data_IF_213416459888
#
_entry.id   IF_213416459888
#
_cell.length_a   1.000
_cell.length_b   1.000
_cell.length_c   1.000
_cell.angle_alpha   90.00
_cell.angle_beta   90.00
_cell.angle_gamma   90.00
#
_symmetry.space_group_name_H-M   'P 1'
#
loop_
_entity.id
_entity.type
_entity.pdbx_description
1 polymer ?
#
# COMPACT_ATOMS: atom_id res chain seq x y z
N UNK A 1 -1.01 5.91 -8.55
CA UNK A 1 -1.49 4.86 -8.62
C UNK A 1 -2.57 4.13 -7.37
N UNK A 2 -2.49 4.28 -5.75
CA UNK A 2 -3.00 4.15 -4.93
C UNK A 2 -4.40 4.09 -4.98
N UNK A 3 -5.27 4.84 -5.70
CA UNK A 3 -6.18 4.70 -5.86
C UNK A 3 -6.99 3.58 -7.07
N UNK A 4 -6.37 3.15 -7.48
CA UNK A 4 -6.61 2.21 -8.83
C UNK A 4 -6.99 1.18 -7.99
N UNK A 5 -5.60 0.90 -7.21
CA UNK A 5 -5.40 -0.29 -6.97
C UNK A 5 -5.95 -0.85 -5.83
N UNK A 6 -6.78 -0.17 -4.49
CA UNK A 6 -7.40 0.25 -3.12
C UNK A 6 -8.50 -1.17 -3.66
N UNK A 7 -9.13 -0.48 -4.34
CA UNK A 7 -10.73 -1.48 -4.94
C UNK A 7 -10.17 -2.99 -5.29
N UNK A 8 -9.05 -2.92 -5.97
CA UNK A 8 -8.66 -4.23 -6.50
C UNK A 8 -8.49 -5.30 -4.69
N UNK A 9 -7.82 -4.83 -4.25
CA UNK A 9 -7.80 -5.36 -2.78
C UNK A 9 -8.96 -5.59 -2.62
N UNK A 10 -9.80 -4.38 -2.58
CA UNK A 10 -11.73 -5.46 -2.12
C UNK A 10 -11.97 -6.02 -2.58
N UNK A 11 -11.84 -6.09 -3.86
CA UNK A 11 -12.74 -7.39 -4.73
C UNK A 11 -12.14 -8.77 -4.75
N UNK A 12 -10.70 -8.34 -4.62
CA UNK A 12 -9.98 -9.80 -4.71
C UNK A 12 -10.21 -10.35 -2.85
N UNK A 13 -10.34 -9.73 -1.88
CA UNK A 13 -11.10 -9.80 -0.74
C UNK A 13 -11.70 -10.78 -0.37
N UNK A 14 -13.15 -10.30 -1.60
CA UNK A 14 -14.62 -11.17 -1.39
C UNK A 14 -14.37 -12.04 -1.86
N UNK A 15 -13.66 -12.48 -3.49
CA UNK A 15 -13.70 -13.48 -4.18
C UNK A 15 -12.74 -14.24 -3.07
N UNK A 16 -12.00 -14.04 -2.52
CA UNK A 16 -11.12 -15.25 -1.47
C UNK A 16 -12.44 -15.81 -0.37
N UNK A 17 -13.21 -14.77 -0.19
CA UNK A 17 -14.12 -14.97 1.06
C UNK A 17 -15.24 -16.28 0.49
N UNK A 18 -15.60 -15.57 -0.48
CA UNK A 18 -16.57 -16.44 -1.39
C UNK A 18 -15.95 -17.84 -1.85
N UNK A 19 -14.48 -17.94 -1.99
CA UNK A 19 -14.30 -19.12 -2.46
C UNK A 19 -13.55 -20.32 -1.68
N UNK A 20 -13.43 -19.49 -0.44
CA UNK A 20 -12.93 -20.30 0.83
C UNK A 20 -14.44 -21.13 1.57
N UNK A 21 -15.56 -20.84 1.31
CA UNK A 21 -16.70 -20.32 1.97
C UNK A 21 -16.46 -20.35 3.86
N UNK A 22 -15.84 -18.66 4.18
CA UNK A 22 -15.68 -18.62 4.87
C UNK A 22 -16.17 -17.04 5.51
N UNK A 23 -16.81 -17.45 6.97
CA UNK A 23 -18.01 -16.28 7.73
C UNK A 23 -17.36 -15.26 7.56
N UNK A 24 -15.68 -14.90 6.91
CA UNK A 24 -15.43 -13.63 7.45
C UNK A 24 -13.23 -13.45 7.05
N UNK A 25 -12.89 -12.22 6.44
CA UNK A 25 -11.84 -12.04 5.83
C UNK A 25 -10.98 -12.75 7.23
N UNK A 26 -10.27 -13.34 6.79
CA UNK A 26 -8.69 -13.60 7.45
C UNK A 26 -8.05 -12.50 7.60
N UNK A 27 -7.88 -11.45 9.20
CA UNK A 27 -7.70 -10.38 9.51
C UNK A 27 -8.37 -9.35 9.02
N UNK A 28 -9.63 -9.12 9.40
CA UNK A 28 -10.49 -8.01 8.74
C UNK A 28 -9.40 -6.72 8.97
N UNK A 29 -9.59 -6.50 10.64
CA UNK A 29 -8.83 -5.04 11.03
C UNK A 29 -7.70 -5.12 10.85
N UNK A 30 -6.82 -6.17 10.36
CA UNK A 30 -5.43 -6.41 9.77
C UNK A 30 -5.55 -5.13 8.18
N UNK A 31 -6.18 -5.95 7.39
CA UNK A 31 -6.54 -5.51 6.06
C UNK A 31 -7.20 -4.20 6.05
N UNK A 32 -7.91 -3.45 7.13
CA UNK A 32 -8.45 -2.49 7.13
C UNK A 32 -7.28 -1.31 7.52
N UNK A 33 -6.50 -1.76 8.58
CA UNK A 33 -5.45 -0.61 8.73
C UNK A 33 -4.54 -1.02 7.59
N UNK A 34 -4.14 -1.81 7.18
CA UNK A 34 -2.74 -2.09 5.96
C UNK A 34 -3.28 -0.57 4.60
N UNK A 35 -4.99 -1.09 4.21
CA UNK A 35 -5.52 -0.34 3.28
C UNK A 35 -5.21 1.55 3.68
N UNK A 36 -5.61 1.70 4.86
CA UNK A 36 -5.35 2.62 5.82
C UNK A 36 -4.14 3.67 5.27
N UNK A 37 -3.01 3.19 6.21
CA UNK A 37 -1.84 3.15 5.75
C UNK A 37 -1.41 3.17 4.32
N UNK A 38 -1.52 2.71 3.61
CA UNK A 38 -1.09 3.00 2.28
C UNK A 38 -1.87 4.03 1.56
N UNK A 39 -2.75 4.62 2.07
CA UNK A 39 -3.63 5.50 1.74
C UNK A 39 -2.11 6.95 2.23
N UNK A 40 -2.40 6.90 3.58
CA UNK A 40 -1.52 7.73 4.14
C UNK A 40 0.17 7.71 3.90
N UNK A 41 0.73 7.06 3.58
CA UNK A 41 2.34 6.64 2.79
C UNK A 41 2.08 6.93 2.00
N UNK A 42 0.67 6.68 0.60
CA UNK A 42 1.08 6.67 -0.90
C UNK A 42 0.56 8.06 -0.72
N UNK A 43 0.55 9.48 0.00
CA UNK A 43 0.95 10.98 -0.07
C UNK A 43 1.71 11.06 0.07
N UNK A 44 2.68 10.49 0.41
CA UNK A 44 4.11 11.34 0.68
C UNK A 44 5.33 10.31 -0.10
N UNK A 45 5.42 9.57 -1.20
CA UNK A 45 6.32 8.81 -1.89
C UNK A 45 6.17 9.50 -3.38
N UNK A 46 5.27 10.37 -4.08
CA UNK A 46 5.39 10.63 -5.21
C UNK A 46 6.43 10.92 -5.80
N UNK A 47 8.22 11.72 -5.30
CA UNK A 47 9.12 12.01 -5.64
C UNK A 47 9.57 10.53 -5.86
N UNK A 48 9.58 9.47 -5.43
CA UNK A 48 10.56 8.24 -6.23
C UNK A 48 10.21 8.17 -7.43
N UNK A 49 9.41 8.94 -8.25
CA UNK A 49 9.20 8.68 -10.20
C UNK A 49 10.33 9.65 -10.12
N UNK A 50 10.16 11.03 -9.66
CA UNK A 50 11.76 11.79 -9.56
C UNK A 50 13.40 12.05 -9.47
N UNK A 51 13.60 10.49 -9.31
CA UNK A 51 15.04 10.20 -8.57
C UNK A 51 15.98 11.08 -9.18
N UNK A 52 15.64 11.03 -10.85
CA UNK A 52 16.83 11.88 -11.71
C UNK A 52 16.89 12.88 -11.47
N UNK A 53 16.00 14.22 -11.29
CA UNK A 53 15.85 15.06 -11.58
C UNK A 53 16.73 16.32 -10.92
N UNK A 54 17.86 15.23 -10.09
CA UNK A 54 19.18 16.19 -8.94
C UNK A 54 18.54 16.79 -7.77
N UNK A 55 17.46 15.71 -7.26
CA UNK A 55 17.16 15.62 -5.50
C UNK A 55 18.64 15.60 -5.08
N UNK A 56 18.75 16.40 -3.77
CA UNK A 56 19.71 16.14 -2.58
C UNK A 56 19.37 14.76 -2.25
N UNK A 57 20.76 13.98 -1.70
CA UNK A 57 21.19 12.42 -1.24
C UNK A 57 19.74 12.40 0.16
N UNK A 58 19.56 13.34 0.74
CA UNK A 58 18.59 13.48 2.26
C UNK A 58 16.97 13.29 1.71
N UNK A 59 16.73 13.90 0.71
CA UNK A 59 15.54 13.93 0.07
C UNK A 59 15.52 12.52 -0.44
N UNK A 60 16.72 12.12 -1.68
CA UNK A 60 16.53 10.71 -1.98
C UNK A 60 16.32 9.52 -1.49
N UNK A 61 17.39 10.02 -0.04
CA UNK A 61 16.96 8.65 0.92
C UNK A 61 16.19 8.53 1.89
N UNK A 62 15.14 9.68 1.51
CA UNK A 62 14.03 9.71 2.47
C UNK A 62 12.78 9.82 1.81
N UNK A 63 12.66 9.96 0.71
CA UNK A 63 11.80 9.33 -0.49
C UNK A 63 11.83 7.57 -0.69
N UNK A 64 12.95 7.14 -0.95
CA UNK A 64 13.70 5.91 -1.32
C UNK A 64 13.09 5.26 0.22
N UNK A 65 13.19 5.51 1.48
CA UNK A 65 13.33 4.59 2.59
C UNK A 65 11.32 4.64 2.97
N UNK A 66 10.74 5.62 2.89
CA UNK A 66 9.06 5.55 2.94
C UNK A 66 8.58 4.67 1.67
N UNK A 67 8.79 4.68 0.54
CA UNK A 67 8.60 3.78 -0.25
C UNK A 67 8.64 2.40 0.00
N UNK A 68 10.18 2.09 -0.04
CA UNK A 68 9.79 0.53 0.87
C UNK A 68 8.88 0.23 2.03
N UNK A 69 8.57 0.96 2.97
CA UNK A 69 7.89 0.52 4.07
C UNK A 69 6.45 0.69 3.48
N UNK A 70 6.18 1.00 2.38
CA UNK A 70 4.70 0.61 1.85
C UNK A 70 4.54 -0.94 1.89
N UNK A 71 5.94 -1.72 1.25
CA UNK A 71 6.04 -3.14 1.33
C UNK A 71 5.23 -4.02 2.46
N UNK A 72 5.40 -3.59 3.36
CA UNK A 72 4.60 -3.86 4.81
C UNK A 72 3.34 -3.69 5.10
N UNK A 73 2.71 -2.61 4.49
CA UNK A 73 1.01 -3.02 4.69
C UNK A 73 0.87 -3.47 3.06
N UNK A 74 1.34 -3.58 2.33
CA UNK A 74 0.53 -4.24 1.31
C UNK A 74 1.35 -6.14 1.45
N UNK A 75 2.20 -6.26 2.44
CA UNK A 75 1.95 -7.82 2.38
C UNK A 75 1.58 -8.92 3.77
N UNK A 76 0.65 -7.61 4.41
CA UNK A 76 -0.54 -7.86 5.39
C UNK A 76 -1.97 -8.34 4.64
#
# INVERSE_FOLDING_TARGET
>A
VYVLILPGFGIISHICVTLTNNDSLLGYYGLILAMAAIVCLGSVVWAHHMFMVGLDVETAVFFSSVTMVIGIPTGI
#
